data_IF_811586147045
#
_entry.id   IF_811586147045
#
_cell.length_a   1.000
_cell.length_b   1.000
_cell.length_c   1.000
_cell.angle_alpha   90.00
_cell.angle_beta   90.00
_cell.angle_gamma   90.00
#
_symmetry.space_group_name_H-M   'P 1'
#
loop_
_entity.id
_entity.type
_entity.pdbx_description
1 polymer ?
#
# COMPACT_ATOMS: atom_id res chain seq x y z
N UNK A 1 2.29 -21.66 26.51
CA UNK A 1 2.49 -22.31 25.27
C UNK A 1 3.43 -21.67 24.57
N UNK A 2 4.46 -22.10 23.67
CA UNK A 2 4.92 -20.96 23.18
C UNK A 2 4.75 -20.76 22.05
N UNK A 3 4.66 -19.53 21.15
CA UNK A 3 3.96 -19.41 19.84
C UNK A 3 4.80 -18.54 19.23
N UNK A 4 4.80 -19.01 17.76
CA UNK A 4 5.79 -18.31 16.91
C UNK A 4 4.98 -17.41 16.40
N UNK A 5 5.44 -15.49 15.49
CA UNK A 5 4.83 -15.11 14.76
C UNK A 5 5.68 -15.39 13.38
N UNK A 6 4.64 -15.34 12.45
CA UNK A 6 5.02 -15.67 10.62
C UNK A 6 4.17 -14.62 10.18
N UNK A 7 5.14 -13.98 8.98
CA UNK A 7 4.71 -12.83 8.39
C UNK A 7 4.64 -13.44 6.99
N UNK A 8 3.58 -13.17 6.49
CA UNK A 8 3.40 -13.57 4.91
C UNK A 8 4.45 -12.68 3.63
N UNK A 9 5.06 -12.89 3.05
CA UNK A 9 5.93 -11.85 2.15
C UNK A 9 4.83 -11.25 0.96
N UNK A 10 4.06 -12.21 0.71
CA UNK A 10 3.22 -11.87 -0.66
C UNK A 10 1.91 -10.54 -0.26
N UNK A 11 1.21 -10.69 1.17
CA UNK A 11 0.06 -9.79 1.04
C UNK A 11 0.14 -9.10 3.15
N UNK A 12 1.44 -9.74 3.56
CA UNK A 12 1.67 -8.82 4.86
C UNK A 12 0.74 -9.65 5.81
N UNK A 13 -0.12 -10.35 6.08
CA UNK A 13 -0.74 -11.30 6.77
C UNK A 13 -0.02 -11.71 7.74
N UNK A 14 -0.24 -11.40 8.89
CA UNK A 14 0.34 -11.94 10.77
C UNK A 14 -0.49 -13.31 11.06
N UNK A 15 0.65 -14.05 11.19
CA UNK A 15 -0.09 -15.69 12.14
C UNK A 15 0.66 -15.76 13.18
N UNK A 16 -0.31 -16.11 14.09
CA UNK A 16 0.08 -16.76 15.05
C UNK A 16 0.02 -18.35 16.01
N UNK A 17 0.89 -18.96 16.14
CA UNK A 17 0.65 -20.19 15.57
C UNK A 17 1.73 -20.87 16.91
N UNK A 18 1.19 -22.27 17.14
CA UNK A 18 2.06 -22.55 18.18
C UNK A 18 3.49 -23.35 17.72
N UNK A 19 4.42 -23.06 18.76
CA UNK A 19 5.94 -23.72 18.42
C UNK A 19 6.26 -25.01 17.54
N UNK A 20 4.78 -25.79 18.26
CA UNK A 20 5.11 -27.01 17.57
C UNK A 20 5.04 -26.72 16.04
N UNK A 21 4.17 -25.94 15.44
CA UNK A 21 3.40 -25.83 14.43
C UNK A 21 4.55 -26.03 13.23
N UNK A 22 5.54 -25.64 13.48
CA UNK A 22 7.15 -25.45 12.68
C UNK A 22 7.96 -25.99 13.24
N UNK A 23 8.53 -27.37 12.59
CA UNK A 23 9.31 -27.95 13.33
C UNK A 23 11.02 -27.30 13.02
N UNK A 24 11.81 -27.78 13.78
CA UNK A 24 12.83 -26.76 13.64
C UNK A 24 14.18 -27.38 12.27
N UNK A 25 14.03 -28.10 11.55
CA UNK A 25 14.14 -28.39 10.25
C UNK A 25 13.83 -27.14 9.17
N UNK A 26 12.56 -26.91 9.77
CA UNK A 26 11.62 -25.68 8.55
C UNK A 26 10.71 -26.32 7.89
N UNK A 27 9.55 -25.68 7.39
CA UNK A 27 8.75 -26.39 7.14
C UNK A 27 8.05 -25.29 5.84
N UNK A 28 7.59 -26.14 4.72
CA UNK A 28 6.93 -25.08 3.76
C UNK A 28 5.46 -24.66 4.04
N UNK A 29 4.88 -23.55 4.12
CA UNK A 29 3.81 -23.10 4.94
C UNK A 29 2.98 -22.09 3.55
N UNK A 30 2.11 -22.58 3.81
CA UNK A 30 0.94 -21.94 2.58
C UNK A 30 -0.29 -20.87 3.35
N UNK A 31 0.04 -19.50 2.63
CA UNK A 31 -0.70 -18.15 3.40
C UNK A 31 -2.20 -18.60 2.90
N UNK A 32 -3.13 -18.57 4.17
CA UNK A 32 -4.63 -18.76 4.12
C UNK A 32 -5.42 -17.45 3.24
N UNK A 33 -4.55 -15.96 3.40
CA UNK A 33 -5.59 -15.27 3.00
C UNK A 33 -5.04 -14.98 1.30
N UNK A 34 -3.73 -15.36 0.64
CA UNK A 34 -3.28 -15.27 -0.51
C UNK A 34 -2.58 -16.29 -1.60
N UNK A 35 -2.76 -17.34 -0.73
CA UNK A 35 -2.57 -18.44 -1.43
C UNK A 35 -0.39 -18.75 -1.60
N UNK A 36 0.15 -17.93 -1.13
CA UNK A 36 1.47 -17.52 -0.97
C UNK A 36 2.49 -18.88 -0.38
N UNK A 37 3.22 -19.72 -1.10
CA UNK A 37 3.76 -20.83 -0.48
C UNK A 37 5.14 -20.33 -0.29
N UNK A 38 5.64 -20.40 1.01
CA UNK A 38 7.12 -19.63 1.82
C UNK A 38 7.72 -21.13 2.47
N UNK A 39 9.02 -21.13 2.56
CA UNK A 39 9.65 -21.98 3.63
C UNK A 39 10.05 -21.16 5.06
N UNK A 40 9.56 -21.78 5.91
CA UNK A 40 9.71 -20.87 7.30
C UNK A 40 10.70 -21.88 8.82
N UNK A 41 11.35 -21.00 9.49
CA UNK A 41 11.98 -22.15 10.13
C UNK A 41 11.58 -21.65 11.17
N UNK A 42 11.44 -22.52 12.21
CA UNK A 42 11.29 -22.13 13.87
C UNK A 42 12.51 -21.34 14.45
N UNK A 43 12.76 -20.06 14.18
CA UNK A 43 13.95 -18.98 14.73
C UNK A 43 13.10 -18.93 15.83
N UNK A 44 12.85 -18.90 17.07
CA UNK A 44 12.54 -18.39 18.37
C UNK A 44 12.72 -17.07 18.07
N UNK A 45 11.59 -15.72 18.54
CA UNK A 45 12.14 -14.55 18.57
C UNK A 45 13.31 -14.88 19.70
N UNK A 46 14.19 -14.75 19.92
CA UNK A 46 15.20 -14.50 20.80
C UNK A 46 14.43 -13.60 22.29
N UNK A 47 14.11 -14.50 23.15
CA UNK A 47 13.39 -13.60 23.90
C UNK A 47 14.93 -12.81 24.79
N UNK A 48 15.45 -11.59 24.87
CA UNK A 48 16.56 -11.00 26.05
C UNK A 48 17.27 -12.39 26.54
N UNK A 49 18.39 -12.27 25.90
CA UNK A 49 19.30 -13.33 26.56
C UNK A 49 20.39 -11.74 27.79
N UNK A 50 19.47 -11.06 28.41
CA UNK A 50 20.22 -10.30 29.72
C UNK A 50 20.94 -11.62 30.61
N UNK A 51 22.15 -11.36 30.18
CA UNK A 51 23.24 -11.73 31.01
C UNK A 51 24.04 -10.86 32.24
N UNK A 52 23.39 -10.04 32.94
CA UNK A 52 23.53 -9.43 34.10
C UNK A 52 25.03 -8.57 34.50
N UNK A 53 25.74 -8.74 33.63
CA UNK A 53 27.11 -7.90 34.70
C UNK A 53 27.59 -7.78 33.28
N UNK A 54 27.71 -6.55 32.66
CA UNK A 54 28.52 -5.71 31.99
C UNK A 54 27.18 -4.52 30.99
N UNK A 55 26.95 -3.34 31.46
CA UNK A 55 26.30 -2.67 30.81
C UNK A 55 27.07 -1.88 29.40
N UNK A 56 26.66 -2.56 28.54
CA UNK A 56 26.82 -2.67 27.39
C UNK A 56 25.91 -2.37 26.72
N UNK A 57 25.58 -1.00 26.56
CA UNK A 57 24.25 -0.41 25.69
C UNK A 57 23.91 -1.37 24.39
N UNK A 58 22.78 -1.82 24.33
CA UNK A 58 22.56 -2.30 23.21
C UNK A 58 23.03 -2.03 21.75
N UNK A 59 23.86 -2.17 20.94
CA UNK A 59 24.70 -2.12 20.17
C UNK A 59 23.74 -1.79 18.87
N UNK A 60 22.86 -2.62 19.00
CA UNK A 60 21.67 -2.93 17.72
C UNK A 60 20.24 -2.05 17.58
N UNK A 61 20.22 -0.64 18.16
CA UNK A 61 19.44 -0.22 17.81
C UNK A 61 19.26 0.29 16.70
N UNK A 62 18.30 0.49 15.74
CA UNK A 62 18.08 0.97 14.58
C UNK A 62 18.33 2.14 14.30
N UNK A 63 19.50 2.53 13.73
CA UNK A 63 20.48 3.94 13.93
C UNK A 63 19.04 5.12 12.80
N UNK A 64 18.55 6.00 13.63
CA UNK A 64 17.76 7.16 12.70
C UNK A 64 18.65 7.88 11.66
N UNK A 65 18.03 7.34 10.49
CA UNK A 65 18.62 7.82 8.97
C UNK A 65 18.79 9.09 8.78
N UNK A 66 18.40 10.09 9.70
CA UNK A 66 18.13 11.70 10.17
C UNK A 66 18.10 11.52 11.86
N UNK A 67 19.11 12.84 11.79
CA UNK A 67 18.73 13.33 13.67
C UNK A 67 17.06 14.07 13.78
N UNK A 68 16.83 13.75 14.58
CA UNK A 68 14.93 14.32 15.12
C UNK A 68 15.59 15.82 15.49
N UNK A 69 14.46 16.82 14.81
CA UNK A 69 14.90 18.20 15.01
C UNK A 69 14.53 18.40 16.41
N UNK A 70 15.30 19.09 16.79
CA UNK A 70 15.47 19.61 18.35
C UNK A 70 14.25 19.95 18.75
N UNK A 71 13.44 21.14 18.05
CA UNK A 71 11.70 21.29 18.56
C UNK A 71 11.18 20.03 18.83
N UNK A 72 11.11 18.82 18.34
CA UNK A 72 10.60 17.58 18.16
C UNK A 72 11.36 16.90 19.55
N UNK A 73 12.27 17.43 19.93
CA UNK A 73 13.41 16.43 21.33
C UNK A 73 12.64 17.23 22.59
N UNK A 74 12.53 18.76 22.32
CA UNK A 74 11.82 19.10 23.56
C UNK A 74 10.16 18.93 23.81
N UNK A 75 9.72 18.79 22.77
CA UNK A 75 8.57 18.08 23.08
C UNK A 75 8.48 16.97 23.89
N UNK A 76 9.35 15.69 23.22
CA UNK A 76 8.99 14.89 23.72
C UNK A 76 9.71 14.75 25.12
N UNK A 77 10.85 15.98 25.63
CA UNK A 77 11.19 16.57 26.95
C UNK A 77 9.96 16.61 28.07
N UNK A 78 9.24 17.59 27.24
CA UNK A 78 8.71 18.42 27.79
C UNK A 78 7.12 17.44 28.20
N UNK A 79 7.07 16.35 27.49
CA UNK A 79 5.25 15.02 27.69
C UNK A 79 6.25 14.65 28.37
N UNK A 80 7.22 13.82 29.00
CA UNK A 80 7.91 12.89 29.98
C UNK A 80 7.72 13.91 31.48
N UNK A 81 8.18 14.97 31.43
CA UNK A 81 8.12 15.90 32.67
C UNK A 81 6.65 16.05 32.74
N UNK A 82 5.61 16.04 31.79
CA UNK A 82 4.34 16.35 32.50
C UNK A 82 3.57 15.04 32.84
N UNK A 83 4.25 14.17 32.21
CA UNK A 83 3.73 13.02 33.17
C UNK A 83 4.18 12.31 34.04
N UNK A 84 5.75 12.68 34.64
CA UNK A 84 5.61 12.74 36.08
C UNK A 84 4.96 13.86 36.71
N UNK A 85 4.81 14.53 36.21
CA UNK A 85 4.28 15.86 37.29
C UNK A 85 2.34 15.12 37.03
N UNK A 86 2.27 14.63 36.31
CA UNK A 86 0.47 14.15 36.53
C UNK A 86 0.82 12.85 37.44
N UNK A 87 1.93 12.41 37.29
CA UNK A 87 1.71 10.53 38.41
C UNK A 87 2.23 11.20 39.98
N UNK A 88 2.76 12.19 39.87
CA UNK A 88 3.32 12.74 41.15
C UNK A 88 1.94 13.20 41.79
N UNK A 89 0.92 14.11 41.26
CA UNK A 89 -0.02 14.75 41.64
C UNK A 89 -0.85 13.22 41.84
N UNK A 90 -1.34 12.27 41.22
CA UNK A 90 -1.63 11.06 41.39
C UNK A 90 -1.39 10.25 42.78
N UNK A 91 -0.34 10.85 43.20
CA UNK A 91 0.66 10.34 43.80
C UNK A 91 -0.17 10.12 45.23
N UNK A 92 -0.11 8.98 46.44
CA UNK A 92 -0.74 8.13 46.92
C UNK A 92 -1.60 9.15 47.81
N UNK A 93 -3.14 9.20 47.58
CA UNK A 93 -3.73 9.80 48.60
C UNK A 93 -4.51 8.71 49.96
N UNK A 94 -3.50 8.17 50.74
CA UNK A 94 -3.81 7.26 51.14
C UNK A 94 -2.84 6.00 51.83
N UNK A 95 -1.91 6.02 53.20
CA UNK A 95 -1.73 5.73 53.93
C UNK A 95 0.07 5.08 53.87
N UNK A 96 1.12 5.55 54.05
CA UNK A 96 2.05 4.99 54.67
C UNK A 96 2.00 3.64 55.67
N UNK A 97 2.19 2.44 54.61
CA UNK A 97 2.39 1.24 55.26
C UNK A 97 2.64 -0.26 53.85
N UNK A 98 3.67 -0.64 54.04
CA UNK A 98 3.92 -1.90 53.52
C UNK A 98 3.94 -1.62 51.87
N UNK A 99 5.11 -1.97 51.50
CA UNK A 99 5.46 -2.65 50.37
C UNK A 99 5.52 -4.20 50.33
N UNK A 100 4.15 -4.63 50.24
CA UNK A 100 4.14 -6.33 49.93
C UNK A 100 3.93 -6.74 48.57
N UNK A 101 4.74 -6.95 48.00
CA UNK A 101 5.04 -7.08 46.21
C UNK A 101 3.68 -8.57 46.41
N UNK A 102 2.74 -8.46 46.31
CA UNK A 102 1.83 -9.02 45.96
C UNK A 102 1.16 -8.85 44.61
N UNK A 103 1.16 -10.13 43.62
CA UNK A 103 0.31 -10.33 42.38
C UNK A 103 -0.85 -9.11 42.57
N UNK A 104 -0.63 -7.73 41.65
CA UNK A 104 -2.14 -7.31 41.53
C UNK A 104 -2.62 -8.57 40.16
N UNK A 105 -3.58 -8.57 41.28
CA UNK A 105 -4.87 -9.37 39.24
C UNK A 105 -5.30 -7.93 39.00
N UNK A 106 -4.61 -7.64 37.76
CA UNK A 106 -5.47 -6.36 36.89
C UNK A 106 -6.45 -7.20 36.64
N UNK A 107 -7.30 -7.02 36.75
CA UNK A 107 -8.74 -7.10 36.04
C UNK A 107 -8.63 -6.49 35.13
N UNK A 108 -8.40 -7.74 33.71
CA UNK A 108 -8.50 -7.15 32.30
C UNK A 108 -9.55 -6.09 31.92
N UNK A 109 -9.30 -5.76 31.43
CA UNK A 109 -10.58 -4.65 30.51
C UNK A 109 -10.82 -5.61 29.26
N UNK A 110 -12.21 -6.16 29.36
CA UNK A 110 -12.31 -7.61 28.70
C UNK A 110 -13.08 -6.42 27.23
N UNK A 111 -11.87 -6.36 26.25
CA UNK A 111 -12.11 -6.15 24.74
C UNK A 111 -12.45 -7.46 24.21
N UNK A 112 -13.88 -7.51 23.88
CA UNK A 112 -14.56 -8.63 23.06
C UNK A 112 -13.44 -8.88 21.94
N UNK A 113 -13.14 -9.92 21.50
CA UNK A 113 -12.45 -10.81 20.71
C UNK A 113 -13.46 -10.99 19.14
N UNK A 114 -13.95 -10.52 18.66
CA UNK A 114 -14.88 -11.33 18.07
C UNK A 114 -14.35 -11.99 16.96
N UNK A 115 -13.79 -13.32 17.01
CA UNK A 115 -14.11 -14.59 16.11
C UNK A 115 -14.82 -15.51 15.89
N UNK A 116 -16.06 -14.80 14.19
CA UNK A 116 -16.78 -15.28 13.64
C UNK A 116 -16.49 -16.19 12.86
N UNK A 117 -16.71 -17.12 13.77
CA UNK A 117 -16.31 -18.79 12.66
C UNK A 117 -17.76 -18.91 12.02
N UNK A 118 -18.17 -18.73 10.91
CA UNK A 118 -19.36 -19.04 10.28
C UNK A 118 -18.93 -20.70 8.93
N UNK A 119 -19.63 -21.10 9.82
CA UNK A 119 -19.35 -22.64 9.47
C UNK A 119 -20.08 -22.52 8.33
N UNK A 120 -19.38 -23.13 6.95
CA UNK A 120 -20.19 -23.43 5.40
C UNK A 120 -20.28 -24.48 5.16
N UNK A 121 -22.10 -25.32 5.23
CA UNK A 121 -22.11 -26.33 4.34
C UNK A 121 -22.25 -26.26 2.99
N UNK A 122 -21.74 -27.20 2.27
CA UNK A 122 -21.57 -27.27 1.06
C UNK A 122 -22.30 -28.37 0.30
N UNK A 123 -23.66 -28.27 0.19
CA UNK A 123 -24.61 -29.07 -1.09
C UNK A 123 -24.06 -29.19 -2.37
N UNK A 124 -23.94 -30.32 -2.89
CA UNK A 124 -23.41 -30.28 -4.67
C UNK A 124 -24.32 -30.03 -5.90
N UNK A 125 -23.97 -29.21 -6.12
CA UNK A 125 -24.90 -28.85 -7.75
C UNK A 125 -24.38 -28.99 -8.62
N UNK A 126 -24.31 -29.95 -9.46
CA UNK A 126 -24.37 -30.51 -10.60
C UNK A 126 -24.46 -29.63 -11.70
N UNK A 127 -23.42 -30.37 -12.63
CA UNK A 127 -22.92 -29.63 -14.03
C UNK A 127 -23.86 -29.58 -15.29
N UNK A 128 -24.23 -28.75 -15.43
CA UNK A 128 -24.57 -28.26 -17.46
C UNK A 128 -23.74 -27.24 -18.01
N UNK A 129 -23.55 -27.69 -19.27
CA UNK A 129 -23.08 -26.75 -19.86
C UNK A 129 -24.21 -27.33 -21.41
N UNK A 130 -24.52 -26.27 -22.54
CA UNK A 130 -23.93 -26.50 -23.77
C UNK A 130 -23.65 -24.55 -24.11
N UNK A 131 -22.60 -24.56 -25.17
CA UNK A 131 -22.42 -23.68 -25.97
C UNK A 131 -23.70 -23.62 -27.34
N UNK A 132 -23.35 -22.27 -28.08
CA UNK A 132 -22.90 -21.28 -28.54
C UNK A 132 -23.38 -20.43 -29.90
N UNK A 133 -23.11 -19.50 -29.56
CA UNK A 133 -23.59 -18.21 -30.68
C UNK A 133 -22.36 -16.95 -30.83
N UNK A 134 -22.17 -17.04 -32.13
CA UNK A 134 -21.13 -15.40 -32.88
C UNK A 134 -21.86 -14.92 -33.89
N UNK A 135 -22.01 -13.87 -33.93
CA UNK A 135 -20.36 -12.65 -34.77
C UNK A 135 -20.39 -11.86 -34.43
N UNK A 136 -19.09 -11.43 -34.69
CA UNK A 136 -17.86 -10.49 -34.51
C UNK A 136 -18.54 -9.39 -35.62
N UNK A 137 -17.70 -7.96 -35.12
CA UNK A 137 -17.55 -7.14 -36.51
C UNK A 137 -16.24 -6.34 -35.78
N UNK A 138 -14.93 -6.56 -36.93
CA UNK A 138 -14.18 -5.76 -36.61
C UNK A 138 -14.04 -4.28 -36.80
N UNK A 139 -12.70 -4.04 -36.17
CA UNK A 139 -12.61 -2.43 -36.89
C UNK A 139 -11.12 -2.73 -36.93
N UNK A 140 -10.72 -1.98 -38.40
CA UNK A 140 -9.32 -2.17 -39.12
C UNK A 140 -7.96 -1.53 -38.46
N UNK A 141 -7.43 -1.90 -37.79
CA UNK A 141 -5.63 -0.74 -37.66
C UNK A 141 -5.57 -0.27 -38.94
N UNK A 142 -5.01 1.18 -39.35
CA UNK A 142 -4.07 1.47 -39.30
C UNK A 142 -2.86 2.57 -38.84
N UNK A 143 -1.55 2.21 -38.88
CA UNK A 143 -0.52 2.92 -38.23
C UNK A 143 -0.23 3.85 -39.26
N UNK A 144 -0.18 5.13 -38.45
CA UNK A 144 1.21 5.77 -38.85
C UNK A 144 2.23 6.65 -40.18
N UNK A 145 2.10 7.86 -40.88
CA UNK A 145 3.29 8.27 -41.35
C UNK A 145 2.72 8.92 -42.30
N UNK A 146 2.67 9.69 -42.61
CA UNK A 146 4.04 10.80 -43.32
C UNK A 146 4.13 12.24 -43.15
N UNK A 147 4.57 12.78 -42.44
CA UNK A 147 5.32 14.67 -42.98
C UNK A 147 5.04 14.88 -44.12
N UNK A 148 4.49 16.65 -44.54
CA UNK A 148 3.96 16.63 -45.55
C UNK A 148 5.59 17.41 -46.06
N UNK A 149 6.47 17.20 -46.89
CA UNK A 149 7.98 17.63 -47.18
C UNK A 149 7.84 19.21 -47.31
N UNK A 150 8.81 19.71 -46.77
CA UNK A 150 9.51 21.42 -46.98
C UNK A 150 9.14 21.22 -48.47
N UNK A 151 8.68 22.89 -49.07
CA UNK A 151 8.64 22.89 -50.21
C UNK A 151 10.32 23.68 -50.18
N UNK A 152 11.50 23.16 -51.38
CA UNK A 152 12.41 23.79 -51.27
C UNK A 152 12.03 24.47 -53.00
N UNK A 153 11.68 25.95 -52.55
CA UNK A 153 11.92 27.00 -54.13
C UNK A 153 13.04 27.85 -53.47
N UNK A 154 14.09 27.81 -54.46
CA UNK A 154 15.64 28.94 -54.78
C UNK A 154 15.27 29.11 -55.82
N UNK A 155 15.88 30.50 -56.26
CA UNK A 155 15.13 31.63 -56.71
C UNK A 155 15.22 32.75 -58.08
N UNK A 156 14.38 32.71 -58.45
CA UNK A 156 14.99 33.73 -59.65
C UNK A 156 14.46 35.16 -59.97
N UNK A 157 15.67 35.50 -59.90
CA UNK A 157 15.78 37.13 -59.73
C UNK A 157 15.42 38.08 -60.77
N UNK A 158 14.66 39.25 -60.72
CA UNK A 158 14.67 40.57 -61.45
C UNK A 158 13.43 41.47 -60.52
N UNK A 159 13.43 42.68 -60.09
CA UNK A 159 14.75 43.78 -60.18
C UNK A 159 14.08 44.81 -58.90
N UNK A 160 15.07 45.92 -59.61
CA UNK A 160 14.84 46.79 -57.94
C UNK A 160 13.83 47.77 -58.17
N UNK A 161 13.67 49.04 -57.30
CA UNK A 161 13.03 50.09 -57.33
C UNK A 161 11.81 49.77 -56.34
N UNK A 162 11.65 50.64 -55.18
CA UNK A 162 11.79 51.92 -54.34
C UNK A 162 10.96 51.64 -52.66
N UNK A 163 12.25 51.91 -51.58
CA UNK A 163 11.48 52.09 -50.52
C UNK A 163 10.85 52.61 -50.00
N UNK A 164 9.15 52.46 -49.74
CA UNK A 164 7.96 53.02 -48.87
C UNK A 164 8.69 53.07 -47.79
N UNK A 165 8.29 54.03 -46.78
CA UNK A 165 8.45 53.66 -44.93
C UNK A 165 7.56 53.09 -44.83
N UNK A 166 7.80 51.43 -44.23
CA UNK A 166 7.33 50.75 -43.13
C UNK A 166 6.67 50.93 -41.97
N UNK A 167 4.96 50.90 -42.35
CA UNK A 167 4.21 51.27 -41.08
C UNK A 167 4.78 50.20 -40.13
N UNK A 168 4.41 50.61 -38.43
CA UNK A 168 4.97 49.66 -37.73
C UNK A 168 3.95 48.51 -37.66
N UNK A 169 4.04 47.20 -37.51
CA UNK A 169 3.28 46.15 -37.58
C UNK A 169 2.52 46.38 -36.27
N UNK A 170 1.38 45.97 -36.47
CA UNK A 170 0.54 45.99 -35.27
C UNK A 170 0.58 45.09 -33.92
N UNK A 171 0.59 45.51 -32.81
CA UNK A 171 0.98 44.40 -31.60
C UNK A 171 0.04 43.21 -31.59
N UNK A 172 0.69 41.99 -32.22
CA UNK A 172 -0.03 40.90 -31.85
C UNK A 172 -0.98 40.80 -30.93
N UNK A 173 -2.16 40.48 -30.94
CA UNK A 173 -2.67 39.85 -29.88
C UNK A 173 -2.23 38.91 -28.98
N UNK A 174 -1.48 38.79 -27.37
CA UNK A 174 -1.03 37.69 -26.90
C UNK A 174 -1.42 36.30 -26.80
N UNK A 175 -1.08 35.55 -27.34
CA UNK A 175 -1.72 34.05 -27.56
C UNK A 175 -2.16 33.74 -26.13
N UNK A 176 -3.84 33.33 -25.82
CA UNK A 176 -4.23 32.48 -24.58
C UNK A 176 -2.98 31.32 -23.74
N UNK A 177 -2.94 31.91 -22.94
CA UNK A 177 -1.74 30.34 -22.36
C UNK A 177 -2.87 29.17 -22.35
N UNK A 178 -2.58 28.51 -22.93
CA UNK A 178 -3.40 26.65 -23.12
C UNK A 178 -3.33 25.66 -21.77
N UNK A 179 -2.52 26.38 -20.43
CA UNK A 179 -2.42 25.52 -19.71
C UNK A 179 -3.41 25.27 -18.71
N UNK A 180 -4.60 25.18 -18.76
CA UNK A 180 -5.77 25.05 -18.20
C UNK A 180 -6.50 23.90 -18.68
N UNK A 181 -6.43 23.43 -19.79
CA UNK A 181 -7.13 22.49 -19.69
C UNK A 181 -6.47 20.71 -19.74
N UNK A 182 -5.01 20.42 -19.52
CA UNK A 182 -4.14 20.37 -18.91
C UNK A 182 -4.11 19.93 -17.43
N UNK A 183 -3.92 20.55 -16.80
CA UNK A 183 -4.53 20.54 -15.06
C UNK A 183 -6.32 19.84 -14.59
N UNK A 184 -6.95 20.56 -15.65
CA UNK A 184 -8.47 19.97 -15.59
C UNK A 184 -8.23 18.25 -16.15
N UNK A 185 -7.53 18.30 -16.68
CA UNK A 185 -7.74 16.43 -17.36
C UNK A 185 -7.16 15.65 -16.66
N UNK A 186 -5.81 16.26 -15.54
CA UNK A 186 -4.76 15.71 -14.57
C UNK A 186 -5.74 15.61 -13.59
N UNK A 187 -6.16 17.06 -12.82
CA UNK A 187 -7.11 16.46 -11.86
C UNK A 187 -8.16 15.48 -11.76
N UNK A 188 -8.79 15.48 -13.02
CA UNK A 188 -10.02 14.51 -12.83
C UNK A 188 -9.23 12.76 -13.00
N UNK A 189 -8.11 12.92 -13.86
CA UNK A 189 -7.26 11.36 -13.74
C UNK A 189 -6.61 11.03 -12.37
N UNK A 190 -6.65 12.04 -11.45
CA UNK A 190 -6.04 11.69 -10.04
C UNK A 190 -6.94 11.50 -9.44
N UNK A 191 -8.24 12.08 -9.29
CA UNK A 191 -9.71 11.84 -8.55
C UNK A 191 -10.00 10.52 -8.82
N UNK A 192 -10.01 10.15 -10.06
CA UNK A 192 -10.43 8.88 -10.92
C UNK A 192 -9.67 7.58 -10.05
N UNK A 193 -8.24 8.14 -10.20
CA UNK A 193 -7.54 7.11 -9.60
C UNK A 193 -7.75 6.36 -7.82
N UNK A 194 -7.72 8.24 -6.87
CA UNK A 194 -8.12 7.96 -5.90
C UNK A 194 -9.46 7.28 -5.35
N UNK A 195 -10.20 7.64 -6.48
CA UNK A 195 -11.48 7.00 -5.90
C UNK A 195 -11.41 5.08 -6.39
N UNK A 196 -10.70 4.88 -7.63
CA UNK A 196 -10.31 3.35 -7.71
C UNK A 196 -9.83 2.99 -6.61
N UNK A 197 -8.49 3.36 -6.05
CA UNK A 197 -7.46 3.04 -4.40
C UNK A 197 -8.35 3.54 -3.58
N UNK A 198 -9.51 3.86 -3.29
CA UNK A 198 -10.25 4.20 -2.19
C UNK A 198 -11.42 3.23 -2.48
N UNK A 199 -11.92 2.18 -3.73
CA UNK A 199 -12.58 1.82 -3.38
C UNK A 199 -11.93 0.41 -3.52
N UNK A 200 -10.38 0.14 -3.73
CA UNK A 200 -9.66 -0.74 -3.29
C UNK A 200 -9.26 -1.55 -1.96
N UNK A 201 -8.94 0.12 -1.08
CA UNK A 201 -9.05 -0.04 -0.08
C UNK A 201 -10.39 -0.19 1.01
N UNK A 202 -11.46 0.53 0.60
CA UNK A 202 -12.71 0.18 1.21
C UNK A 202 -13.44 -1.23 0.73
N UNK A 203 -13.45 -1.79 0.20
CA UNK A 203 -13.91 -3.36 -0.64
C UNK A 203 -14.12 -4.09 0.55
N UNK A 204 -13.29 -4.18 1.77
CA UNK A 204 -13.56 -5.36 3.07
C UNK A 204 -14.78 -4.94 3.75
N UNK A 205 -15.08 -3.50 3.34
CA UNK A 205 -16.04 -2.92 4.43
C UNK A 205 -17.37 -3.01 3.41
N UNK A 206 -17.45 -3.05 2.04
CA UNK A 206 -18.33 -3.27 1.05
C UNK A 206 -19.25 -4.74 0.92
N UNK A 207 -18.86 -5.18 1.41
CA UNK A 207 -19.52 -7.07 1.87
C UNK A 207 -20.76 -6.92 1.47
N UNK A 208 -21.44 -6.41 3.12
CA UNK A 208 -22.85 -6.02 3.14
C UNK A 208 -23.49 -5.14 1.88
N UNK A 209 -23.20 -4.87 1.08
CA UNK A 209 -23.99 -4.03 0.13
C UNK A 209 -24.83 -5.07 -1.40
N UNK A 210 -24.83 -6.27 -1.03
CA UNK A 210 -25.32 -7.14 -1.90
C UNK A 210 -24.64 -7.33 -3.49
N UNK A 211 -25.35 -7.34 -4.46
CA UNK A 211 -24.88 -7.68 -5.78
C UNK A 211 -23.33 -6.88 -6.06
N UNK A 212 -23.15 -5.33 -5.38
CA UNK A 212 -22.45 -4.71 -5.99
C UNK A 212 -21.02 -5.16 -4.80
N UNK A 213 -20.99 -5.70 -3.83
CA UNK A 213 -19.89 -6.15 -3.33
C UNK A 213 -19.31 -7.18 -3.81
N UNK A 214 -20.03 -8.14 -3.54
CA UNK A 214 -19.64 -9.30 -4.74
C UNK A 214 -18.77 -8.65 -6.23
N UNK A 215 -19.34 -7.82 -7.28
CA UNK A 215 -18.49 -7.16 -8.38
C UNK A 215 -17.08 -6.47 -8.07
N UNK A 216 -17.13 -5.62 -6.82
CA UNK A 216 -15.91 -5.33 -6.16
C UNK A 216 -14.87 -6.34 -5.60
N UNK A 217 -15.69 -6.95 -4.73
CA UNK A 217 -14.90 -8.52 -4.77
C UNK A 217 -14.03 -8.73 -6.37
N UNK A 218 -15.18 -9.31 -6.93
CA UNK A 218 -14.19 -10.21 -8.13
C UNK A 218 -13.42 -9.75 -8.72
N UNK A 219 -13.50 -7.96 -9.03
CA UNK A 219 -12.79 -6.77 -9.74
C UNK A 219 -11.59 -6.73 -8.90
N UNK A 220 -11.70 -7.21 -7.91
CA UNK A 220 -10.16 -6.96 -6.75
C UNK A 220 -9.26 -8.63 -7.28
N UNK A 221 -9.93 -9.28 -7.10
CA UNK A 221 -9.06 -10.52 -6.81
C UNK A 221 -9.09 -10.82 -8.99
N UNK A 222 -9.39 -10.69 -9.64
CA UNK A 222 -8.91 -9.85 -10.91
C UNK A 222 -7.48 -9.14 -11.10
N UNK A 223 -7.61 -8.04 -10.38
CA UNK A 223 -6.93 -7.11 -10.47
C UNK A 223 -5.60 -7.72 -9.27
N UNK A 224 -5.26 -8.22 -8.59
CA UNK A 224 -4.69 -9.75 -7.85
C UNK A 224 -4.32 -10.51 -8.79
N UNK A 225 -4.65 -11.21 -9.32
CA UNK A 225 -4.47 -12.45 -10.54
C UNK A 225 -3.53 -11.73 -11.61
N UNK A 226 -3.83 -10.55 -12.32
CA UNK A 226 -3.42 -9.45 -13.02
C UNK A 226 -1.70 -9.26 -12.41
N UNK A 227 -1.71 -8.91 -10.98
CA UNK A 227 -0.19 -8.55 -10.83
C UNK A 227 0.48 -9.71 -10.48
N UNK A 228 -0.32 -11.08 -10.01
CA UNK A 228 0.58 -12.07 -9.95
C UNK A 228 1.82 -12.77 -11.11
N UNK A 229 0.71 -12.29 -12.66
CA UNK A 229 0.97 -13.29 -13.15
C UNK A 229 2.09 -12.21 -13.88
N UNK A 230 1.55 -10.52 -13.81
CA UNK A 230 3.02 -9.47 -14.34
C UNK A 230 4.13 -10.11 -13.01
N UNK A 231 4.52 -10.11 -12.00
CA UNK A 231 5.25 -10.95 -11.14
C UNK A 231 6.06 -12.28 -12.16
N UNK A 232 5.16 -13.02 -12.02
CA UNK A 232 5.91 -14.02 -13.07
C UNK A 232 6.58 -14.06 -14.29
N UNK A 233 5.94 -13.41 -15.56
CA UNK A 233 6.38 -13.05 -16.45
C UNK A 233 7.66 -12.43 -16.17
N UNK A 234 7.77 -11.34 -15.27
CA UNK A 234 9.11 -10.16 -15.00
C UNK A 234 10.32 -11.05 -14.56
N UNK A 235 9.75 -12.54 -13.58
CA UNK A 235 10.72 -13.18 -12.85
C UNK A 235 11.14 -14.10 -14.42
N UNK A 236 10.37 -14.30 -14.96
CA UNK A 236 10.80 -15.59 -15.90
C UNK A 236 12.03 -14.56 -16.79
N UNK A 237 11.98 -13.07 -17.20
CA UNK A 237 13.02 -12.12 -18.24
C UNK A 237 14.47 -11.85 -17.32
N UNK A 238 14.52 -11.79 -15.95
CA UNK A 238 15.75 -11.98 -15.06
C UNK A 238 16.95 -12.87 -15.16
N UNK A 239 16.00 -14.03 -15.45
CA UNK A 239 16.87 -15.55 -15.75
C UNK A 239 17.22 -15.76 -16.71
#
# INVERSE_FOLDING_TARGET
MAEIRLICPGCAAEYRIPDTAIPAEGREVECSACGNVWYATATPARPDAADPSVAAAPTDLPRLNRRLPDTVLDILRDEVEHERRARAADGPTGLPGTASSGPRLVADPEWPATTITRHIHSDPVESVAPAPSAPRPAPAANITGQSPSAVTARPETAAPVEPAPAAAPPPMPAAPSADRGYAAGFGLAVLLAAVLIGLYVLSPSLTDRGTFGDRVMDLRAQADDARFWLQDRAAILIR
#
